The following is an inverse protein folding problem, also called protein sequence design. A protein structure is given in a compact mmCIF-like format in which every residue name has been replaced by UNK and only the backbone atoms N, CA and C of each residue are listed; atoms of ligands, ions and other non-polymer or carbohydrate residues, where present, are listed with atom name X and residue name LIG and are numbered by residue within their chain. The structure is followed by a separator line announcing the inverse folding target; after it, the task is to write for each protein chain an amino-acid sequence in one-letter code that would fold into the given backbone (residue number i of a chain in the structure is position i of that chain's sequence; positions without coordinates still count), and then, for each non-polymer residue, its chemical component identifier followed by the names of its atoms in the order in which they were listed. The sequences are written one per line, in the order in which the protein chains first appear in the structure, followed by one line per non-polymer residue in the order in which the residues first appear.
data_IF_414734324365
#
_entry.id   IF_414734324365
#
_cell.length_a   1.000
_cell.length_b   1.000
_cell.length_c   1.000
_cell.angle_alpha   90.00
_cell.angle_beta   90.00
_cell.angle_gamma   90.00
#
_symmetry.space_group_name_H-M   'P 1'
#
loop_
_entity.id
_entity.type
_entity.pdbx_description
1 polymer ?
#
# COMPACT_ATOMS: atom_id res chain seq x y z
N UNK A 1 -32.47 17.93 51.41
CA UNK A 1 -32.34 18.50 50.50
C UNK A 1 -31.41 18.77 50.04
N UNK A 2 -31.25 18.11 48.46
CA UNK A 2 -30.44 17.85 47.61
C UNK A 2 -30.63 18.61 46.28
N UNK A 3 -29.87 19.09 45.40
CA UNK A 3 -28.55 18.66 45.10
C UNK A 3 -27.63 19.44 44.82
N UNK A 4 -26.26 19.47 44.98
CA UNK A 4 -25.83 20.05 43.40
C UNK A 4 -24.16 19.12 42.84
N UNK A 5 -24.67 18.18 42.55
CA UNK A 5 -23.73 17.23 41.57
C UNK A 5 -22.66 18.16 40.83
N UNK A 6 -21.98 18.15 40.76
CA UNK A 6 -20.44 19.25 39.66
C UNK A 6 -21.04 18.32 38.29
N UNK A 7 -21.31 18.77 37.43
CA UNK A 7 -21.23 18.05 35.95
C UNK A 7 -20.01 19.08 35.69
N UNK A 8 -19.00 17.52 36.21
CA UNK A 8 -17.70 17.74 35.15
C UNK A 8 -18.56 17.43 33.61
N UNK A 9 -17.89 18.88 33.10
CA UNK A 9 -18.37 18.88 31.31
C UNK A 9 -17.24 17.90 30.99
N UNK A 10 -17.29 16.95 30.40
CA UNK A 10 -17.05 15.82 29.43
C UNK A 10 -16.45 16.95 28.37
N UNK A 11 -15.38 17.63 28.45
CA UNK A 11 -15.04 18.21 26.86
C UNK A 11 -15.07 17.11 25.91
N UNK A 12 -16.26 17.07 25.01
CA UNK A 12 -16.34 16.33 24.16
C UNK A 12 -15.55 16.80 22.93
N UNK A 13 -14.34 16.07 22.95
CA UNK A 13 -12.95 16.31 21.62
C UNK A 13 -13.62 16.26 20.41
N UNK A 14 -14.24 17.31 20.10
CA UNK A 14 -14.86 17.46 18.70
C UNK A 14 -13.85 17.09 17.62
N UNK A 15 -13.88 15.82 17.04
CA UNK A 15 -12.99 15.77 16.08
C UNK A 15 -12.80 17.01 15.64
N UNK A 16 -11.46 17.90 15.12
CA UNK A 16 -11.20 19.04 14.06
C UNK A 16 -11.29 18.02 12.68
N UNK A 17 -11.00 19.21 11.90
CA UNK A 17 -11.05 18.37 10.66
C UNK A 17 -10.36 17.45 10.05
N UNK A 18 -10.26 16.10 9.92
CA UNK A 18 -9.19 15.46 9.89
C UNK A 18 -8.53 15.81 8.37
N UNK A 19 -7.98 16.21 8.66
CA UNK A 19 -6.56 16.34 7.41
C UNK A 19 -5.78 16.14 7.41
N UNK A 20 -5.33 15.72 6.35
CA UNK A 20 -3.63 14.79 6.48
C UNK A 20 -2.77 15.50 7.27
N UNK A 21 -2.11 15.19 8.70
CA UNK A 21 -0.93 16.02 9.09
C UNK A 21 0.50 16.05 8.03
N UNK A 22 0.49 14.78 7.33
CA UNK A 22 1.45 14.72 6.69
C UNK A 22 1.51 14.89 5.31
N UNK A 23 1.97 15.47 4.48
CA UNK A 23 2.06 15.43 2.88
C UNK A 23 2.60 13.97 2.91
N UNK A 24 2.01 12.75 2.49
CA UNK A 24 2.24 11.47 1.78
C UNK A 24 2.77 11.81 0.82
N UNK A 25 4.40 11.60 0.34
CA UNK A 25 5.06 11.02 -0.63
C UNK A 25 4.45 10.24 -1.82
N UNK A 26 4.30 10.49 -3.04
CA UNK A 26 3.83 9.43 -4.06
C UNK A 26 5.12 8.49 -4.46
N UNK A 27 6.38 9.32 -4.12
CA UNK A 27 6.85 8.35 -4.53
C UNK A 27 7.57 6.81 -3.29
N UNK A 28 8.01 5.76 -4.37
CA UNK A 28 8.34 4.51 -3.55
C UNK A 28 9.76 4.87 -3.30
N UNK A 29 10.06 4.52 -2.47
CA UNK A 29 11.51 4.77 -1.63
C UNK A 29 12.46 3.21 -2.76
N UNK A 30 13.75 3.56 -2.60
CA UNK A 30 14.56 2.46 -2.83
C UNK A 30 14.37 1.23 -1.99
N UNK A 31 14.42 1.47 -0.75
CA UNK A 31 14.56 0.28 0.15
C UNK A 31 13.33 -0.42 0.45
N UNK A 32 11.75 0.29 0.47
CA UNK A 32 10.63 -0.37 0.16
C UNK A 32 10.31 -0.90 -1.24
N UNK A 33 11.01 -0.50 -2.54
CA UNK A 33 11.42 -1.06 -3.43
C UNK A 33 11.99 -2.49 -2.68
N UNK A 34 13.39 -2.67 -2.95
CA UNK A 34 13.99 -3.63 -2.18
C UNK A 34 13.06 -4.62 -1.48
N UNK A 35 12.88 -4.32 -0.38
CA UNK A 35 11.99 -5.24 0.57
C UNK A 35 10.99 -6.04 -0.49
N UNK A 36 9.83 -5.30 -1.09
CA UNK A 36 9.13 -6.11 -1.96
C UNK A 36 9.37 -7.20 -3.33
N UNK A 37 10.50 -6.59 -3.41
CA UNK A 37 11.49 -7.67 -4.47
C UNK A 37 11.49 -8.57 -3.70
N UNK A 38 12.65 -8.51 -2.82
CA UNK A 38 12.68 -9.69 -1.59
C UNK A 38 11.58 -10.94 -1.46
N UNK A 39 10.30 -10.42 -1.35
CA UNK A 39 9.44 -10.91 -0.75
C UNK A 39 8.93 -11.31 -2.02
N UNK A 40 8.96 -11.40 -3.16
CA UNK A 40 8.11 -11.54 -4.69
C UNK A 40 8.62 -12.62 -5.59
N UNK A 41 7.72 -13.68 -5.15
CA UNK A 41 8.53 -15.39 -5.86
C UNK A 41 8.78 -15.38 -7.52
N UNK A 42 7.95 -14.25 -8.22
CA UNK A 42 8.14 -14.21 -9.63
C UNK A 42 10.08 -13.45 -9.47
N UNK A 43 9.77 -12.25 -8.82
CA UNK A 43 11.50 -11.62 -9.02
C UNK A 43 12.61 -12.57 -8.28
N UNK A 44 12.46 -13.48 -7.68
CA UNK A 44 13.03 -14.60 -7.17
C UNK A 44 13.57 -16.09 -8.03
N UNK A 45 12.33 -16.18 -8.96
CA UNK A 45 12.63 -17.18 -9.92
C UNK A 45 13.01 -16.83 -11.32
N UNK A 46 12.73 -14.83 -11.46
CA UNK A 46 13.83 -14.69 -12.34
C UNK A 46 15.04 -13.94 -12.09
N UNK A 47 15.45 -14.17 -11.15
CA UNK A 47 16.88 -13.65 -10.44
C UNK A 47 17.56 -15.21 -10.37
N UNK A 48 16.93 -16.07 -10.28
CA UNK A 48 17.55 -17.45 -10.05
C UNK A 48 17.85 -17.82 -11.30
N UNK A 49 16.75 -17.50 -12.16
CA UNK A 49 17.52 -17.97 -13.72
C UNK A 49 18.28 -17.46 -14.63
N UNK A 50 18.28 -15.80 -14.17
CA UNK A 50 19.11 -14.82 -14.38
C UNK A 50 20.85 -14.97 -13.87
N UNK A 51 20.90 -15.08 -12.86
CA UNK A 51 22.23 -15.57 -12.31
C UNK A 51 22.61 -17.04 -12.89
N UNK A 52 22.03 -18.32 -12.95
CA UNK A 52 22.40 -19.20 -13.24
C UNK A 52 22.98 -18.74 -15.14
N UNK A 53 21.88 -18.16 -16.02
CA UNK A 53 21.97 -17.55 -17.60
C UNK A 53 24.39 -16.90 -17.36
N UNK A 54 24.17 -15.48 -16.64
CA UNK A 54 25.28 -14.96 -16.37
C UNK A 54 26.24 -15.26 -15.98
N UNK A 55 26.18 -16.57 -15.40
CA UNK A 55 27.14 -17.53 -14.40
C UNK A 55 27.93 -18.54 -15.72
N UNK A 56 27.08 -18.92 -17.11
CA UNK A 56 26.95 -19.48 -17.70
C UNK A 56 27.61 -18.55 -19.04
N UNK A 57 27.67 -17.34 -19.11
CA UNK A 57 28.31 -16.51 -20.19
C UNK A 57 29.15 -16.02 -19.60
N UNK A 58 29.71 -15.08 -18.78
CA UNK A 58 30.38 -14.11 -18.19
C UNK A 58 31.35 -14.70 -17.11
N UNK A 59 33.01 -14.87 -17.43
CA UNK A 59 34.04 -14.85 -17.06
C UNK A 59 33.61 -14.46 -15.21
N UNK A 60 32.92 -12.84 -15.09
CA UNK A 60 32.85 -12.53 -14.27
C UNK A 60 31.50 -11.63 -13.80
N UNK A 61 30.68 -12.86 -13.04
CA UNK A 61 28.66 -12.70 -13.54
C UNK A 61 28.71 -11.55 -12.28
N UNK A 62 29.05 -11.05 -11.13
CA UNK A 62 29.13 -10.25 -10.10
C UNK A 62 28.86 -8.91 -10.96
N UNK A 63 29.45 -8.29 -11.35
CA UNK A 63 29.18 -6.51 -11.95
C UNK A 63 28.51 -6.61 -13.25
N UNK A 64 28.15 -7.85 -13.89
CA UNK A 64 26.83 -7.72 -15.02
C UNK A 64 25.33 -8.19 -14.23
N UNK A 65 25.53 -9.08 -13.00
CA UNK A 65 24.25 -8.99 -12.06
C UNK A 65 23.96 -7.59 -11.65
N UNK A 66 24.54 -6.95 -10.82
CA UNK A 66 24.65 -5.39 -10.47
C UNK A 66 24.34 -4.45 -11.58
N UNK A 67 24.76 -4.41 -13.01
CA UNK A 67 24.49 -3.57 -13.84
C UNK A 67 22.73 -4.07 -14.32
N UNK A 68 22.29 -5.24 -14.67
CA UNK A 68 21.10 -5.57 -14.64
C UNK A 68 19.90 -5.09 -13.80
N UNK A 69 20.70 -5.78 -12.46
CA UNK A 69 19.72 -4.84 -11.24
C UNK A 69 19.50 -3.22 -11.21
N UNK A 70 20.61 -2.94 -11.27
CA UNK A 70 20.29 -1.27 -11.33
C UNK A 70 19.41 -0.49 -12.48
N UNK A 71 19.59 -1.22 -13.84
CA UNK A 71 18.33 -0.91 -15.09
C UNK A 71 17.05 -1.35 -14.63
N UNK A 72 17.01 -2.59 -13.88
CA UNK A 72 15.38 -2.87 -13.82
C UNK A 72 14.47 -1.92 -12.48
N UNK A 73 16.15 -1.75 -11.43
CA UNK A 73 15.13 -0.65 -10.36
C UNK A 73 14.74 0.74 -10.66
N UNK A 74 15.62 1.31 -11.56
CA UNK A 74 15.67 2.82 -12.16
C UNK A 74 15.10 2.62 -13.64
N UNK A 75 15.71 1.84 -14.00
CA UNK A 75 15.02 2.47 -15.48
C UNK A 75 13.64 1.81 -16.12
N UNK A 76 13.47 1.89 -17.26
CA UNK A 76 11.89 2.14 -17.89
C UNK A 76 11.75 0.73 -18.73
N UNK A 77 10.88 0.59 -18.82
CA UNK A 77 9.50 -0.76 -19.26
C UNK A 77 10.38 -1.06 -20.51
N UNK A 78 11.14 -2.17 -20.50
CA UNK A 78 11.81 -2.90 -21.67
C UNK A 78 13.05 -2.02 -21.74
N UNK A 79 13.78 -1.86 -21.16
CA UNK A 79 14.68 -1.22 -21.41
C UNK A 79 15.78 -2.19 -21.22
N UNK A 80 16.38 -2.66 -22.68
CA UNK A 80 17.28 -3.79 -23.26
C UNK A 80 18.71 -2.85 -23.82
N UNK A 81 18.54 -1.45 -23.37
CA UNK A 81 20.26 -0.99 -23.92
C UNK A 81 21.28 -1.41 -23.09
N UNK A 82 20.95 -2.06 -22.25
CA UNK A 82 22.20 -2.42 -21.37
C UNK A 82 23.05 -4.52 -21.46
N UNK A 83 21.36 -4.66 -22.96
CA UNK A 83 22.20 -5.71 -23.43
C UNK A 83 23.04 -6.07 -23.85
N UNK A 84 23.33 -4.78 -24.78
CA UNK A 84 24.40 -4.59 -25.85
C UNK A 84 25.83 -4.22 -25.11
N UNK A 85 26.17 -3.68 -23.96
CA UNK A 85 26.89 -3.38 -22.98
C UNK A 85 27.47 -4.31 -21.64
N UNK A 86 26.65 -5.27 -21.89
CA UNK A 86 26.85 -6.60 -20.25
C UNK A 86 28.41 -6.94 -21.02
N UNK A 87 28.59 -7.26 -22.05
CA UNK A 87 29.72 -7.93 -22.81
C UNK A 87 31.25 -6.64 -22.73
N UNK A 88 31.18 -5.54 -22.35
CA UNK A 88 31.68 -4.77 -22.29
C UNK A 88 32.50 -4.78 -20.48
N UNK A 89 30.91 -4.91 -19.53
CA UNK A 89 31.57 -4.68 -18.47
C UNK A 89 32.15 -6.57 -17.90
N UNK A 90 31.90 -7.41 -19.00
CA UNK A 90 32.85 -8.56 -18.57
C UNK A 90 32.78 -9.58 -19.70
N UNK A 91 33.99 -10.17 -20.07
CA UNK A 91 34.35 -10.76 -21.08
C UNK A 91 34.29 -12.20 -20.75
N UNK A 92 33.54 -13.17 -22.16
CA UNK A 92 33.04 -13.91 -22.42
C UNK A 92 33.53 -15.42 -21.46
N UNK A 93 32.88 -16.41 -20.78
CA UNK A 93 33.44 -17.12 -20.04
C UNK A 93 34.31 -18.24 -21.30
N UNK A 94 35.76 -18.77 -20.63
CA UNK A 94 36.10 -19.45 -21.64
C UNK A 94 37.09 -18.73 -22.67
N UNK A 95 38.25 -19.57 -23.09
CA UNK A 95 38.95 -19.04 -24.10
C UNK A 95 38.74 -19.94 -25.25
N UNK A 96 38.70 -19.26 -26.96
CA UNK A 96 39.05 -19.96 -27.94
C UNK A 96 40.32 -20.37 -28.47
N UNK A 97 41.14 -20.86 -29.14
CA UNK A 97 42.10 -21.20 -29.68
C UNK A 97 42.26 -22.73 -30.05
N UNK A 98 42.90 -23.51 -30.79
CA UNK A 98 43.74 -24.59 -31.29
C UNK A 98 44.52 -25.24 -29.76
N UNK A 99 45.13 -24.11 -29.52
CA UNK A 99 45.83 -24.83 -28.27
C UNK A 99 45.30 -24.87 -27.14
N UNK A 100 44.14 -24.13 -26.56
CA UNK A 100 43.56 -24.24 -25.61
C UNK A 100 42.82 -25.04 -24.81
N UNK A 101 43.19 -25.40 -23.89
CA UNK A 101 42.63 -26.46 -23.27
C UNK A 101 40.94 -26.95 -23.88
N UNK A 102 40.60 -28.37 -24.01
CA UNK A 102 38.78 -28.58 -24.54
C UNK A 102 38.13 -28.35 -23.40
N UNK A 103 38.33 -27.98 -22.07
CA UNK A 103 37.33 -27.53 -21.09
C UNK A 103 37.36 -26.19 -21.23
N UNK A 104 38.33 -25.27 -21.49
CA UNK A 104 38.05 -23.69 -22.11
C UNK A 104 37.43 -23.41 -23.24
N UNK A 105 37.28 -24.11 -24.39
CA UNK A 105 36.87 -23.89 -25.28
C UNK A 105 35.09 -24.50 -25.18
N UNK A 106 34.90 -25.40 -24.50
CA UNK A 106 33.49 -26.15 -23.96
C UNK A 106 32.59 -24.48 -23.16
N UNK A 107 33.06 -24.25 -22.34
CA UNK A 107 32.90 -23.12 -22.12
C UNK A 107 32.28 -21.58 -22.61
N UNK A 108 33.57 -21.22 -23.71
CA UNK A 108 33.34 -20.44 -24.51
C UNK A 108 32.21 -20.75 -25.37
N UNK A 109 31.85 -22.09 -26.61
CA UNK A 109 30.84 -22.22 -27.11
C UNK A 109 29.49 -21.83 -26.18
N UNK A 110 29.65 -22.99 -24.80
CA UNK A 110 28.15 -22.54 -24.02
C UNK A 110 28.21 -21.07 -23.76
N UNK A 111 29.33 -19.96 -23.31
CA UNK A 111 29.35 -18.72 -23.39
C UNK A 111 28.47 -18.54 -24.33
N UNK A 112 28.68 -18.17 -25.85
CA UNK A 112 28.45 -17.70 -26.84
C UNK A 112 26.82 -18.26 -27.32
N UNK A 113 26.91 -19.52 -27.42
CA UNK A 113 25.40 -20.03 -27.00
C UNK A 113 24.03 -19.40 -26.02
N UNK A 114 24.94 -19.04 -24.91
CA UNK A 114 24.14 -18.53 -23.91
C UNK A 114 24.02 -17.04 -24.02
N UNK A 115 24.48 -16.26 -24.63
CA UNK A 115 24.23 -15.26 -24.98
C UNK A 115 22.56 -14.50 -25.38
N UNK A 116 21.73 -15.49 -26.38
CA UNK A 116 20.66 -15.27 -27.13
C UNK A 116 20.11 -15.62 -25.90
N UNK A 117 19.52 -16.45 -25.07
CA UNK A 117 19.02 -16.43 -24.49
C UNK A 117 18.88 -15.69 -23.03
N UNK A 118 20.03 -14.67 -22.87
CA UNK A 118 20.50 -13.74 -22.02
C UNK A 118 19.26 -12.75 -21.96
N UNK A 119 19.00 -11.92 -23.38
CA UNK A 119 18.39 -10.87 -23.83
C UNK A 119 17.17 -11.32 -23.21
N UNK A 120 16.53 -12.31 -23.33
CA UNK A 120 14.85 -13.17 -23.18
C UNK A 120 14.75 -12.80 -21.28
N UNK A 121 15.62 -13.32 -20.56
CA UNK A 121 15.85 -13.60 -19.62
C UNK A 121 15.98 -11.82 -18.45
N UNK A 122 17.05 -10.94 -18.77
CA UNK A 122 16.88 -9.71 -18.60
C UNK A 122 15.58 -8.93 -19.10
N UNK A 123 15.37 -8.52 -20.01
CA UNK A 123 13.43 -8.54 -20.37
C UNK A 123 12.72 -8.77 -19.37
N UNK A 124 12.66 -10.30 -19.73
CA UNK A 124 11.66 -10.79 -18.10
C UNK A 124 12.10 -10.51 -16.57
N UNK A 125 13.45 -10.00 -16.58
CA UNK A 125 13.61 -9.67 -15.23
C UNK A 125 13.24 -7.93 -14.86
N UNK A 126 13.35 -7.26 -15.98
CA UNK A 126 13.39 -5.92 -16.02
C UNK A 126 11.69 -5.72 -15.66
N UNK A 127 10.86 -6.49 -16.19
CA UNK A 127 9.18 -6.55 -16.96
C UNK A 127 8.83 -6.94 -15.47
N UNK A 128 9.51 -7.99 -14.68
CA UNK A 128 8.77 -8.16 -13.28
C UNK A 128 9.29 -7.20 -12.57
N UNK A 129 10.26 -6.55 -12.43
CA UNK A 129 10.61 -5.76 -11.28
C UNK A 129 9.79 -4.32 -11.67
N UNK A 130 10.07 -3.73 -13.42
CA UNK A 130 8.94 -2.42 -13.58
C UNK A 130 7.48 -2.95 -13.23
N UNK A 131 7.22 -3.88 -13.35
CA UNK A 131 5.64 -4.05 -12.99
C UNK A 131 5.47 -4.01 -11.42
N UNK A 132 6.26 -4.59 -10.61
CA UNK A 132 6.15 -4.05 -8.98
C UNK A 132 6.81 -2.72 -8.99
N UNK A 133 7.10 -2.06 -9.49
CA UNK A 133 7.32 -0.32 -9.19
C UNK A 133 6.42 0.32 -9.52
N UNK A 134 5.92 0.41 -10.84
CA UNK A 134 4.12 0.86 -11.10
C UNK A 134 3.21 0.38 -10.52
N UNK A 135 3.46 -1.14 -9.68
CA UNK A 135 2.19 -1.18 -8.42
C UNK A 135 2.24 -0.47 -7.52
N UNK A 136 3.22 -0.47 -6.96
CA UNK A 136 3.68 0.15 -5.57
C UNK A 136 3.65 1.75 -5.99
N UNK A 137 3.66 2.34 -6.61
CA UNK A 137 3.22 3.31 -7.72
C UNK A 137 2.05 4.14 -7.39
N UNK A 138 1.52 3.07 -7.97
CA UNK A 138 -0.48 3.34 -8.04
C UNK A 138 -0.78 2.95 -6.55
N UNK A 139 -0.28 1.89 -5.86
CA UNK A 139 -0.94 2.19 -4.43
C UNK A 139 -0.47 3.27 -3.52
N UNK A 140 0.12 3.51 -3.93
CA UNK A 140 0.83 4.99 -3.05
C UNK A 140 0.20 5.82 -3.20
N UNK A 141 -0.36 6.16 -4.68
CA UNK A 141 -0.90 7.01 -5.56
C UNK A 141 -2.23 6.92 -5.02
N UNK A 142 -2.83 5.99 -5.08
CA UNK A 142 -4.16 5.73 -4.48
C UNK A 142 -4.57 6.29 -2.82
N UNK A 143 -3.27 5.41 -1.82
CA UNK A 143 -3.56 6.09 -0.78
C UNK A 143 -3.32 7.69 -0.29
N UNK A 144 -2.54 8.94 -1.61
CA UNK A 144 -2.89 9.48 -1.21
C UNK A 144 -3.82 10.59 -1.62
N UNK A 145 -4.45 9.66 -2.65
CA UNK A 145 -5.68 10.44 -3.09
C UNK A 145 -6.74 10.28 -2.21
N UNK A 146 -7.09 8.99 -1.15
CA UNK A 146 -7.81 8.69 -0.15
C UNK A 146 -7.61 9.90 0.52
N UNK A 147 -5.79 9.94 1.07
CA UNK A 147 -5.70 10.97 2.25
C UNK A 147 -6.35 12.04 2.12
N UNK A 148 -6.62 12.86 0.61
CA UNK A 148 -6.89 14.25 0.47
C UNK A 148 -8.11 14.16 0.78
N UNK A 149 -9.04 13.08 0.76
CA UNK A 149 -10.49 12.90 1.83
C UNK A 149 -10.49 13.85 2.04
N UNK A 150 -10.86 15.00 2.75
CA UNK A 150 -11.56 15.73 4.05
C UNK A 150 -12.34 15.23 4.86
N UNK A 151 -12.43 14.78 5.84
CA UNK A 151 -14.04 14.21 6.61
C UNK A 151 -14.09 15.70 7.51
N UNK A 152 -14.90 16.14 7.85
CA UNK A 152 -15.68 17.19 8.13
C UNK A 152 -15.96 16.25 9.55
N UNK A 153 -15.54 16.82 10.84
CA UNK A 153 -16.05 16.18 11.95
C UNK A 153 -17.94 16.37 11.93
N UNK A 154 -17.87 14.92 12.63
CA UNK A 154 -19.79 15.19 12.87
C UNK A 154 -20.06 16.34 13.97
N UNK A 155 -21.08 17.14 13.77
CA UNK A 155 -21.64 18.00 14.51
C UNK A 155 -21.77 17.80 15.99
N UNK A 156 -21.78 18.47 16.98
CA UNK A 156 -21.82 17.89 18.30
C UNK A 156 -23.37 17.81 18.53
N UNK A 157 -24.41 18.69 17.95
CA UNK A 157 -25.81 18.32 17.59
C UNK A 157 -25.76 16.57 17.41
N UNK A 158 -25.42 16.37 16.33
CA UNK A 158 -25.43 14.75 16.15
C UNK A 158 -24.64 14.20 16.84
N UNK A 159 -23.56 14.32 17.59
CA UNK A 159 -22.98 13.42 18.04
C UNK A 159 -23.80 13.08 19.75
N UNK A 160 -24.19 14.64 20.28
CA UNK A 160 -24.83 14.50 21.05
C UNK A 160 -26.15 13.83 21.15
N UNK A 161 -26.88 14.09 20.52
CA UNK A 161 -28.34 13.28 19.85
C UNK A 161 -28.25 11.55 20.13
N UNK A 162 -26.94 11.21 19.47
CA UNK A 162 -26.50 9.71 18.86
C UNK A 162 -26.47 9.35 20.65
N UNK A 163 -25.77 10.14 21.93
CA UNK A 163 -25.08 9.55 23.13
C UNK A 163 -26.54 9.49 23.63
N UNK A 164 -27.57 10.58 23.59
CA UNK A 164 -28.42 10.74 24.63
C UNK A 164 -29.54 9.82 24.34
N UNK A 165 -30.13 9.08 23.00
CA UNK A 165 -30.88 8.27 22.85
C UNK A 165 -31.69 8.55 22.28
N UNK A 166 -31.93 9.98 22.02
CA UNK A 166 -33.10 10.42 21.28
C UNK A 166 -33.44 10.14 19.67
N UNK A 167 -34.50 10.31 19.54
CA UNK A 167 -34.96 10.23 18.03
C UNK A 167 -33.90 10.95 16.91
N UNK A 168 -33.83 10.78 15.95
CA UNK A 168 -32.58 11.14 14.90
C UNK A 168 -33.44 11.91 14.17
N UNK A 169 -33.25 13.42 14.18
CA UNK A 169 -33.93 14.30 12.71
C UNK A 169 -33.37 14.12 11.33
N UNK A 170 -34.13 14.22 10.38
CA UNK A 170 -33.94 13.71 8.89
C UNK A 170 -32.70 14.57 8.90
N UNK A 171 -32.33 16.07 9.39
CA UNK A 171 -30.81 16.73 9.24
C UNK A 171 -30.14 15.23 9.72
N UNK A 172 -29.80 15.87 10.95
CA UNK A 172 -29.06 14.00 11.62
C UNK A 172 -28.66 13.37 10.90
N UNK A 173 -29.61 12.23 10.53
CA UNK A 173 -29.68 11.15 9.55
C UNK A 173 -28.91 11.54 8.48
N UNK A 174 -29.45 12.65 7.09
CA UNK A 174 -28.48 12.98 6.28
C UNK A 174 -27.24 13.14 6.78
N UNK A 175 -26.59 13.68 7.60
CA UNK A 175 -24.93 14.46 8.37
C UNK A 175 -24.51 12.74 8.25
N UNK A 176 -24.90 12.00 9.04
CA UNK A 176 -24.75 10.64 9.70
C UNK A 176 -24.07 10.03 8.53
N UNK A 177 -24.67 9.78 7.37
CA UNK A 177 -24.73 8.94 5.87
C UNK A 177 -23.76 10.13 4.74
N UNK A 178 -23.35 11.08 5.44
CA UNK A 178 -22.76 11.94 4.81
C UNK A 178 -21.13 11.63 5.59
N UNK A 179 -21.16 11.56 6.74
CA UNK A 179 -19.81 11.87 6.94
C UNK A 179 -19.52 10.39 6.96
N UNK A 180 -20.39 9.49 7.62
CA UNK A 180 -19.68 7.92 6.98
C UNK A 180 -19.53 7.61 5.54
N UNK A 181 -20.20 7.72 4.80
CA UNK A 181 -19.61 7.94 3.05
C UNK A 181 -18.43 8.85 2.97
N UNK A 182 -18.17 9.73 3.62
CA UNK A 182 -16.56 10.32 3.75
C UNK A 182 -15.26 9.68 4.06
N UNK A 183 -15.61 9.11 5.24
CA UNK A 183 -15.03 8.21 6.08
C UNK A 183 -14.48 6.59 5.39
N UNK A 184 -16.01 6.50 4.35
CA UNK A 184 -15.35 5.19 3.94
C UNK A 184 -15.04 5.51 2.33
N UNK A 185 -15.30 6.64 1.93
CA UNK A 185 -14.16 6.84 0.67
C UNK A 185 -12.82 7.19 0.97
N UNK A 186 -12.91 7.70 2.53
CA UNK A 186 -11.34 7.99 2.60
C UNK A 186 -10.39 6.59 3.16
N UNK A 187 -11.04 6.04 3.81
CA UNK A 187 -10.43 5.09 4.09
C UNK A 187 -10.69 3.19 3.68
N UNK A 188 -11.85 3.48 2.86
CA UNK A 188 -12.15 2.29 2.51
C UNK A 188 -12.23 1.28 3.62
N UNK A 189 -11.66 -0.24 3.25
CA UNK A 189 -11.75 -1.79 3.79
C UNK A 189 -10.34 -1.20 5.29
N UNK A 190 -9.78 -0.48 5.25
CA UNK A 190 -9.27 -0.16 6.52
C UNK A 190 -9.97 0.36 7.77
N UNK A 191 -11.14 0.82 7.33
CA UNK A 191 -12.38 0.76 8.30
C UNK A 191 -13.29 -0.40 9.06
N UNK A 192 -12.80 -1.56 8.50
CA UNK A 192 -13.35 -2.64 8.60
C UNK A 192 -12.21 -3.06 10.30
N UNK A 193 -10.95 -2.68 9.69
CA UNK A 193 -10.14 -3.27 10.82
C UNK A 193 -10.12 -2.19 12.04
N UNK A 194 -10.50 -0.88 11.64
CA UNK A 194 -10.85 0.07 12.54
C UNK A 194 -11.52 -0.17 13.79
N UNK A 195 -12.84 -0.70 12.95
CA UNK A 195 -14.01 -0.76 13.60
C UNK A 195 -13.69 -2.57 14.66
N UNK A 196 -12.68 -3.45 14.43
CA UNK A 196 -12.89 -4.58 14.73
C UNK A 196 -12.24 -4.05 16.35
N UNK A 197 -11.63 -3.09 16.92
CA UNK A 197 -10.46 -3.07 17.70
C UNK A 197 -8.96 -3.37 17.14
N UNK A 198 -7.96 -2.42 16.68
CA UNK A 198 -6.90 -2.62 16.37
C UNK A 198 -5.74 -2.67 17.42
N UNK A 199 -4.88 -3.55 16.98
CA UNK A 199 -3.87 -3.82 18.24
C UNK A 199 -2.75 -2.77 17.97
N UNK A 200 -2.06 -2.00 18.64
CA UNK A 200 -1.76 -0.76 18.70
C UNK A 200 -0.43 -1.06 17.66
N UNK A 201 0.34 -1.82 17.76
CA UNK A 201 1.12 -1.88 16.26
C UNK A 201 0.54 -1.97 14.44
N UNK A 202 -0.32 -2.39 14.77
CA UNK A 202 -1.26 -2.38 13.82
C UNK A 202 -1.94 -0.88 13.53
N UNK A 203 -2.27 0.13 14.61
CA UNK A 203 -2.77 1.26 14.95
C UNK A 203 -1.75 2.02 14.69
N UNK A 204 -0.29 2.04 14.63
CA UNK A 204 0.83 2.55 14.28
C UNK A 204 1.12 2.57 12.60
N UNK A 205 1.10 1.43 11.89
CA UNK A 205 0.80 1.18 10.44
C UNK A 205 -0.01 1.76 10.13
N UNK A 206 -1.65 2.00 10.10
CA UNK A 206 -2.23 2.97 9.77
C UNK A 206 -2.32 4.03 10.25
N UNK A 207 -1.84 4.87 10.88
CA UNK A 207 -1.23 5.80 11.51
C UNK A 207 -0.91 6.48 10.12
N UNK A 208 0.33 5.70 9.61
CA UNK A 208 1.56 6.31 8.76
C UNK A 208 0.81 5.99 7.70
N UNK A 209 0.13 4.94 6.99
CA UNK A 209 -0.59 4.78 5.88
C UNK A 209 -1.04 5.90 5.54
N UNK A 210 -2.09 6.47 6.72
CA UNK A 210 -3.26 8.02 6.32
C UNK A 210 -2.70 8.81 6.63
N UNK A 211 -1.05 9.42 7.08
CA UNK A 211 -0.48 10.60 7.39
C UNK A 211 -1.77 11.29 8.37
N UNK A 212 -1.95 10.03 9.32
CA UNK A 212 -2.31 10.67 10.60
C UNK A 212 -1.36 10.51 11.93
N UNK A 213 -1.80 11.41 12.86
CA UNK A 213 -1.20 11.90 14.26
C UNK A 213 -2.19 10.20 14.56
N UNK A 214 -1.24 9.55 15.68
CA UNK A 214 -1.78 8.64 16.44
C UNK A 214 -3.09 9.19 17.48
N UNK A 215 -2.59 10.69 18.12
CA UNK A 215 -4.02 11.19 18.44
C UNK A 215 -5.47 11.24 17.61
N UNK A 216 -5.40 11.58 16.10
CA UNK A 216 -6.49 11.73 15.49
C UNK A 216 -6.91 10.31 15.17
N UNK A 217 -6.29 9.08 15.14
CA UNK A 217 -6.33 8.00 14.76
C UNK A 217 -7.44 7.65 16.28
N UNK A 218 -7.00 7.92 17.41
CA UNK A 218 -7.69 7.34 18.72
C UNK A 218 -9.13 8.24 18.60
N UNK A 219 -9.17 9.55 18.19
CA UNK A 219 -10.24 10.57 17.78
C UNK A 219 -11.31 9.96 17.01
N UNK A 220 -10.63 9.41 15.74
CA UNK A 220 -11.17 8.81 14.44
C UNK A 220 -12.26 7.65 15.08
N UNK A 221 -11.17 6.77 15.92
CA UNK A 221 -11.99 5.18 16.75
C UNK A 221 -12.90 5.70 17.65
N UNK A 222 -12.53 6.99 18.29
CA UNK A 222 -14.34 7.01 19.48
C UNK A 222 -15.28 7.71 18.44
N UNK A 223 -14.81 8.44 17.12
CA UNK A 223 -16.23 8.94 17.24
C UNK A 223 -16.70 8.09 16.24
N UNK A 224 -15.73 6.98 15.31
CA UNK A 224 -16.54 5.64 14.61
C UNK A 224 -17.55 4.92 15.56
N UNK A 225 -16.74 4.76 16.46
CA UNK A 225 -18.14 3.96 17.81
C UNK A 225 -19.48 4.78 17.87
N UNK A 226 -19.62 6.05 18.02
CA UNK A 226 -20.27 6.74 18.56
C UNK A 226 -21.74 6.74 16.76
N UNK A 227 -20.58 7.37 15.93
CA UNK A 227 -21.76 7.46 14.64
C UNK A 227 -22.13 5.63 13.79
N UNK A 228 -21.04 4.56 14.27
CA UNK A 228 -21.90 3.12 14.41
C UNK A 228 -23.30 2.62 14.94
N UNK A 229 -23.23 3.25 16.41
CA UNK A 229 -24.36 3.88 17.30
C UNK A 229 -25.53 4.34 16.51
N UNK A 230 -25.17 5.80 16.05
CA UNK A 230 -26.06 6.16 14.85
C UNK A 230 -26.65 5.68 13.78
N UNK A 231 -26.28 4.81 12.95
CA UNK A 231 -26.04 3.91 11.81
C UNK A 231 -27.32 2.63 12.75
N UNK A 232 -26.93 2.08 13.83
CA UNK A 232 -27.55 0.84 14.08
C UNK A 232 -29.00 0.95 14.29
N UNK A 233 -29.21 2.57 15.32
CA UNK A 233 -30.49 3.05 15.38
C UNK A 233 -31.17 3.87 14.36
N UNK A 234 -30.76 4.43 13.44
CA UNK A 234 -31.61 4.48 11.89
C UNK A 234 -31.85 3.12 11.92
N UNK A 235 -31.29 1.95 12.00
CA UNK A 235 -31.48 0.84 11.08
C UNK A 235 -33.51 0.83 11.95
N UNK A 236 -32.69 0.39 13.22
CA UNK A 236 -33.57 0.06 14.28
C UNK A 236 -34.92 0.58 14.25
N UNK A 237 -35.08 2.36 13.83
CA UNK A 237 -36.41 3.26 13.87
C UNK A 237 -36.91 2.92 12.49
N UNK A 238 -36.60 2.92 11.17
CA UNK A 238 -36.89 2.35 9.70
C UNK A 238 -37.47 0.90 10.18
N UNK A 239 -36.70 -0.09 10.72
CA UNK A 239 -37.30 -1.42 10.54
C UNK A 239 -38.74 -1.19 12.18
N UNK A 240 -39.28 0.05 13.18
CA UNK A 240 -40.00 -0.13 13.63
C UNK A 240 -40.99 0.34 12.87
N UNK A 241 -41.07 1.55 12.12
CA UNK A 241 -41.98 2.35 11.18
C UNK A 241 -42.24 1.34 9.96
N UNK A 242 -42.00 0.25 9.47
CA UNK A 242 -42.05 -0.84 8.40
C UNK A 242 -42.91 -1.75 9.24
N UNK A 243 -42.81 -2.21 10.71
CA UNK A 243 -43.61 -3.11 11.55
C UNK A 243 -44.85 -2.22 11.36
N UNK A 244 -44.89 -0.96 12.23
CA UNK A 244 -46.23 0.10 12.53
C UNK A 244 -47.17 0.03 11.58
N UNK A 245 -46.41 0.13 10.16
CA UNK A 245 -47.20 0.15 8.45
C UNK A 245 -47.70 -1.27 7.98
N UNK A 246 -47.51 -2.35 8.38
CA UNK A 246 -47.45 -3.62 8.52
C UNK A 246 -48.82 -4.25 9.17
N UNK A 247 -49.00 -3.97 10.32
CA UNK A 247 -49.88 -4.05 11.21
C UNK A 247 -51.17 -2.72 11.00
N UNK A 248 -51.06 -2.21 10.45
CA UNK A 248 -52.09 -1.10 10.31
C UNK A 248 -53.18 -1.35 8.29
#
# INVERSE_FOLDING_TARGET
MSPLRSLEHAKTASMDVLAPSATLSPEVSRAELQDRLAASKAVQTSTAKLEKQVGIVFSNPKPVLAAIREVAETGKLDDLSIVGELSQISGLAGKSGVLVARQDRLSRQNAIEGQRGLHSLVGTHINVVHGIRKTMAQERQAVVDKARVEVSAPSQSLTQAIQEAGPLSEAHKSELRHVMARLEKRFGSDLGEMRAGVKPKRFEELSRKHGLDPKQMERLESTLKVLDKGQTRVRQQARKLDQTKAAE
#
